data_IF_352773359230
#
_entry.id   IF_352773359230
#
_cell.length_a   1.000
_cell.length_b   1.000
_cell.length_c   1.000
_cell.angle_alpha   90.00
_cell.angle_beta   90.00
_cell.angle_gamma   90.00
#
_symmetry.space_group_name_H-M   'P 1'
#
loop_
_entity.id
_entity.type
_entity.pdbx_description
1 polymer ?
#
# COMPACT_ATOMS: atom_id res chain seq x y z
N UNK A 1 14.65 31.27 25.21
CA UNK A 1 14.68 30.71 24.03
C UNK A 1 15.93 30.16 23.77
N UNK A 2 16.74 28.92 23.90
CA UNK A 2 17.84 28.45 23.67
C UNK A 2 18.11 28.75 21.88
N UNK A 3 19.23 29.73 22.03
CA UNK A 3 19.47 30.29 20.59
C UNK A 3 20.73 29.76 19.85
N UNK A 4 20.11 28.65 19.59
CA UNK A 4 21.35 27.42 19.01
C UNK A 4 22.49 28.50 17.98
N UNK A 5 23.30 28.06 17.83
CA UNK A 5 25.09 28.57 17.83
C UNK A 5 25.00 28.42 15.98
N UNK A 6 24.96 29.02 15.35
CA UNK A 6 24.96 29.50 13.83
C UNK A 6 25.93 28.37 13.04
N UNK A 7 26.80 27.92 13.58
CA UNK A 7 28.30 26.87 13.18
C UNK A 7 27.40 25.56 13.38
N UNK A 8 26.55 25.12 14.31
CA UNK A 8 26.17 24.01 14.72
C UNK A 8 24.86 23.86 13.29
N UNK A 9 24.31 24.91 13.38
CA UNK A 9 23.05 25.13 12.36
C UNK A 9 23.74 24.81 10.92
N UNK A 10 24.50 25.25 10.81
CA UNK A 10 25.59 24.90 9.14
C UNK A 10 26.13 24.06 9.21
N UNK A 11 26.28 23.24 10.23
CA UNK A 11 26.82 21.94 10.29
C UNK A 11 25.85 20.39 10.02
N UNK A 12 24.61 21.01 11.17
CA UNK A 12 23.52 20.31 10.70
C UNK A 12 22.76 20.27 9.73
N UNK A 13 22.93 21.33 8.85
CA UNK A 13 22.26 21.25 7.33
C UNK A 13 22.99 20.54 6.24
N UNK A 14 24.76 20.75 6.59
CA UNK A 14 25.32 20.27 5.57
C UNK A 14 25.74 18.65 5.93
N UNK A 15 25.17 18.22 6.57
CA UNK A 15 25.04 16.57 6.89
C UNK A 15 23.72 16.32 6.59
N UNK A 16 22.54 16.94 6.10
CA UNK A 16 21.20 16.69 5.97
C UNK A 16 20.51 16.66 7.53
N UNK A 17 20.72 17.18 8.19
CA UNK A 17 19.84 17.15 9.46
C UNK A 17 19.73 18.32 9.64
N UNK A 18 18.92 19.06 8.54
CA UNK A 18 18.39 20.32 8.52
C UNK A 18 16.68 20.29 9.48
N UNK A 19 16.34 19.14 9.49
CA UNK A 19 15.22 18.94 10.35
C UNK A 19 15.52 18.81 12.12
N UNK A 20 16.55 19.06 12.46
CA UNK A 20 17.14 18.66 14.02
C UNK A 20 17.15 19.89 13.93
N UNK A 21 17.53 21.14 13.37
CA UNK A 21 17.45 22.45 13.71
C UNK A 21 15.95 22.90 14.39
N UNK A 22 15.17 22.07 13.68
CA UNK A 22 13.92 22.32 14.76
C UNK A 22 13.42 22.28 16.01
N UNK A 23 13.60 21.16 16.38
CA UNK A 23 13.79 20.58 17.64
C UNK A 23 14.56 20.43 18.47
N UNK A 24 15.85 20.67 17.66
CA UNK A 24 17.05 20.69 18.78
C UNK A 24 16.99 22.09 19.75
N UNK A 25 16.23 23.52 19.98
CA UNK A 25 16.30 24.00 21.09
C UNK A 25 15.22 23.33 22.27
N UNK A 26 14.03 23.05 21.89
CA UNK A 26 13.61 21.95 22.65
C UNK A 26 14.43 20.59 23.49
N UNK A 27 15.29 19.58 22.81
CA UNK A 27 16.00 18.84 23.46
C UNK A 27 16.63 19.36 24.01
N UNK A 28 17.88 20.51 24.17
CA UNK A 28 18.57 21.22 24.31
C UNK A 28 17.67 21.90 26.19
N UNK A 29 16.68 22.48 26.36
CA UNK A 29 15.65 22.77 27.18
C UNK A 29 15.44 21.77 28.10
N UNK A 30 15.10 20.77 27.46
CA UNK A 30 15.06 19.43 28.25
C UNK A 30 16.88 18.81 28.84
N UNK A 31 17.76 18.60 28.34
CA UNK A 31 18.64 17.89 28.55
C UNK A 31 19.14 19.23 29.69
N UNK A 32 19.07 20.52 30.00
CA UNK A 32 19.22 21.18 30.91
C UNK A 32 18.35 20.91 32.34
N UNK A 33 17.19 20.53 31.79
CA UNK A 33 16.25 20.51 32.81
C UNK A 33 16.50 18.87 34.06
N UNK A 34 17.06 18.07 32.86
CA UNK A 34 16.96 16.84 33.69
C UNK A 34 18.44 16.54 33.53
N UNK A 35 19.59 17.55 33.76
CA UNK A 35 20.66 17.51 33.74
C UNK A 35 21.69 16.21 32.99
N UNK A 36 21.15 15.83 31.73
CA UNK A 36 21.26 15.11 31.38
C UNK A 36 23.09 14.87 29.98
N UNK A 37 23.81 13.77 30.77
CA UNK A 37 25.15 13.86 29.71
C UNK A 37 25.11 14.13 28.77
N UNK A 38 25.81 14.62 28.00
CA UNK A 38 26.21 15.13 26.65
C UNK A 38 25.66 14.01 25.45
N UNK A 39 26.24 12.96 25.98
CA UNK A 39 26.22 11.74 25.23
C UNK A 39 24.96 10.98 25.06
N UNK A 40 23.94 11.41 26.32
CA UNK A 40 22.79 11.13 26.52
C UNK A 40 21.99 11.59 25.34
N UNK A 41 21.97 13.31 25.34
CA UNK A 41 21.48 14.19 24.10
C UNK A 41 21.62 13.93 22.95
N UNK A 42 23.32 13.43 22.24
CA UNK A 42 23.76 13.39 21.40
C UNK A 42 22.82 11.65 20.99
N UNK A 43 22.74 11.11 21.56
CA UNK A 43 21.61 9.80 21.30
C UNK A 43 20.74 10.64 21.28
N UNK A 44 19.92 10.78 22.03
CA UNK A 44 18.62 11.72 21.98
C UNK A 44 18.14 12.10 20.63
N UNK A 45 19.24 13.19 20.25
CA UNK A 45 18.78 13.83 18.97
C UNK A 45 18.93 12.66 17.60
N UNK A 46 19.92 12.26 17.63
CA UNK A 46 20.24 11.10 16.80
C UNK A 46 19.46 10.32 16.76
N UNK A 47 18.66 9.86 17.28
CA UNK A 47 17.48 8.95 17.37
C UNK A 47 16.33 9.09 16.83
N UNK A 48 16.09 10.82 17.37
CA UNK A 48 15.07 11.34 16.31
C UNK A 48 15.08 11.46 15.52
N UNK A 49 16.12 11.98 15.00
CA UNK A 49 16.58 12.30 13.55
C UNK A 49 16.23 10.73 12.40
N UNK A 50 17.00 9.41 13.32
CA UNK A 50 16.52 7.98 12.53
C UNK A 50 15.02 8.03 12.16
N UNK A 51 14.43 7.91 13.85
CA UNK A 51 12.93 7.60 13.48
C UNK A 51 12.07 8.57 12.87
N UNK A 52 12.37 10.18 12.54
CA UNK A 52 12.04 11.01 11.25
C UNK A 52 12.30 10.51 9.83
N UNK A 53 13.57 10.12 9.65
CA UNK A 53 14.08 10.01 8.61
C UNK A 53 13.41 8.31 8.01
N UNK A 54 12.87 7.12 8.91
CA UNK A 54 12.60 5.92 8.98
C UNK A 54 10.64 6.20 8.70
N UNK A 55 10.78 6.80 9.50
CA UNK A 55 8.94 7.28 9.15
C UNK A 55 8.28 7.88 7.98
N UNK A 56 9.30 9.32 7.56
CA UNK A 56 9.64 9.96 6.20
C UNK A 56 9.81 8.96 4.65
N UNK A 57 10.67 8.05 5.29
CA UNK A 57 10.96 6.89 4.45
C UNK A 57 9.58 5.96 4.16
N UNK A 58 8.90 5.48 5.17
CA UNK A 58 7.46 4.74 4.69
C UNK A 58 6.45 5.79 4.45
N UNK A 59 6.21 7.05 4.69
CA UNK A 59 5.31 7.51 4.42
C UNK A 59 6.03 7.59 2.09
N UNK A 60 6.74 7.51 2.13
CA UNK A 60 7.17 8.05 0.77
C UNK A 60 6.77 6.58 -0.44
N UNK A 61 7.08 5.65 1.11
CA UNK A 61 6.91 4.17 -0.04
C UNK A 61 5.44 4.17 -0.23
N UNK A 62 4.52 4.14 1.04
CA UNK A 62 3.16 4.08 1.23
C UNK A 62 2.69 4.94 -0.15
N UNK A 63 2.57 6.50 -0.38
CA UNK A 63 2.37 7.29 -1.33
C UNK A 63 2.98 6.69 -2.69
N UNK A 64 4.05 6.16 -3.37
CA UNK A 64 4.35 5.69 -4.08
C UNK A 64 3.39 4.45 -4.44
N UNK A 65 3.42 3.48 -3.42
CA UNK A 65 2.44 2.75 -3.51
C UNK A 65 0.91 2.87 -3.84
N UNK A 66 0.54 3.88 -3.89
CA UNK A 66 -0.47 4.03 -3.85
C UNK A 66 -1.71 3.31 -3.13
N UNK A 67 -1.51 3.41 -2.19
CA UNK A 67 -2.28 2.85 -0.74
C UNK A 67 -3.16 3.82 -0.16
N UNK A 68 -4.41 3.04 0.14
CA UNK A 68 -5.48 4.29 0.80
C UNK A 68 -5.00 4.47 2.58
N UNK A 69 -4.86 5.86 2.71
CA UNK A 69 -4.18 5.83 4.05
C UNK A 69 -5.13 5.34 5.13
N UNK A 70 -6.14 5.04 5.17
CA UNK A 70 -7.06 4.70 6.15
C UNK A 70 -7.15 3.24 6.34
N UNK A 71 -6.73 1.91 5.16
CA UNK A 71 -6.61 1.28 5.16
C UNK A 71 -5.80 0.20 5.75
N UNK A 72 -5.41 0.47 7.01
CA UNK A 72 -4.58 -0.29 7.62
C UNK A 72 -4.87 -1.70 9.02
N UNK A 73 -4.04 -2.28 9.38
CA UNK A 73 -4.16 -2.95 10.57
C UNK A 73 -5.22 -2.56 11.11
N UNK A 74 -4.42 -1.79 12.28
CA UNK A 74 -4.90 -0.85 13.53
C UNK A 74 -6.45 -0.51 12.86
N UNK A 75 -6.71 -0.22 11.76
CA UNK A 75 -8.16 0.39 11.20
C UNK A 75 -9.10 -0.63 11.21
N UNK A 76 -8.83 -1.63 11.33
CA UNK A 76 -10.03 -2.93 10.92
C UNK A 76 -11.14 -2.93 12.19
N UNK A 77 -12.13 -2.77 11.91
CA UNK A 77 -13.28 -2.48 12.42
C UNK A 77 -13.49 -3.95 13.02
N UNK A 78 -13.09 -4.76 14.26
CA UNK A 78 -13.49 -5.98 15.09
C UNK A 78 -14.71 -6.07 14.97
N UNK A 79 -15.65 -5.09 15.32
CA UNK A 79 -17.40 -5.53 15.01
C UNK A 79 -17.88 -6.28 13.56
N UNK A 80 -16.70 -6.11 12.87
CA UNK A 80 -17.64 -6.29 11.25
C UNK A 80 -17.80 -7.83 11.52
N UNK A 81 -19.39 -7.99 10.81
CA UNK A 81 -19.54 -9.34 10.77
C UNK A 81 -19.17 -10.44 9.55
N UNK A 82 -17.61 -10.65 9.77
CA UNK A 82 -16.81 -11.41 9.10
C UNK A 82 -15.91 -12.61 9.74
N UNK A 83 -15.90 -13.51 9.02
CA UNK A 83 -14.61 -14.77 9.44
C UNK A 83 -13.67 -14.95 8.30
N UNK A 84 -12.42 -15.17 8.85
CA UNK A 84 -11.20 -15.37 8.20
C UNK A 84 -10.34 -16.05 8.66
N UNK A 85 -9.44 -17.23 9.07
CA UNK A 85 -8.61 -17.68 9.64
C UNK A 85 -7.62 -16.75 10.11
N UNK A 86 -7.16 -16.72 11.54
CA UNK A 86 -6.62 -15.81 12.55
C UNK A 86 -5.19 -16.34 12.20
N UNK A 87 -4.97 -17.77 12.11
CA UNK A 87 -3.55 -18.47 11.87
C UNK A 87 -2.98 -17.90 11.11
N UNK A 88 -3.77 -18.23 9.79
CA UNK A 88 -3.37 -17.78 8.51
C UNK A 88 -3.29 -16.10 8.83
N UNK A 89 -4.21 -15.14 9.08
CA UNK A 89 -3.92 -13.98 9.06
C UNK A 89 -2.37 -13.38 10.06
N UNK A 90 -1.88 -14.02 10.92
CA UNK A 90 -0.99 -13.74 11.64
C UNK A 90 0.81 -14.53 11.09
N UNK A 91 -0.06 -15.86 10.36
CA UNK A 91 1.16 -15.50 9.21
C UNK A 91 1.34 -14.93 8.30
N UNK A 92 0.10 -14.51 7.40
CA UNK A 92 0.11 -13.11 6.41
C UNK A 92 1.21 -12.07 6.91
N UNK A 93 1.14 -11.96 8.41
CA UNK A 93 1.00 -10.55 9.21
C UNK A 93 2.84 -10.84 9.25
N UNK A 94 3.04 -11.42 9.45
CA UNK A 94 4.93 -12.27 9.89
C UNK A 94 5.51 -11.75 8.65
N UNK A 95 4.91 -11.40 7.43
CA UNK A 95 5.67 -10.83 5.80
C UNK A 95 6.75 -12.26 5.41
N UNK A 96 6.57 -13.21 6.30
CA UNK A 96 7.44 -13.87 5.47
C UNK A 96 7.51 -14.82 4.06
N UNK A 97 5.87 -14.53 4.04
CA UNK A 97 5.92 -14.96 2.53
C UNK A 97 6.06 -14.09 1.49
N UNK A 98 6.80 -13.27 1.66
CA UNK A 98 7.60 -12.32 0.91
C UNK A 98 8.61 -12.62 0.58
N UNK A 99 9.53 -13.05 1.47
CA UNK A 99 11.11 -13.91 1.99
C UNK A 99 10.86 -15.34 1.17
N UNK A 100 9.87 -15.66 0.87
CA UNK A 100 9.64 -16.97 0.28
C UNK A 100 9.46 -17.04 -1.25
N UNK A 101 8.99 -15.65 -1.58
CA UNK A 101 8.26 -15.53 -2.79
C UNK A 101 7.12 -15.96 -2.99
N UNK A 102 6.25 -16.43 -2.21
CA UNK A 102 4.68 -16.46 -2.14
C UNK A 102 3.52 -15.67 -2.09
N UNK A 103 2.73 -16.16 -3.11
CA UNK A 103 1.51 -15.15 -3.15
C UNK A 103 0.31 -15.07 -1.97
N UNK A 104 -0.55 -14.36 -2.16
CA UNK A 104 -1.78 -14.53 -1.58
C UNK A 104 -2.98 -14.27 -2.86
N UNK A 105 -3.79 -15.36 -2.34
CA UNK A 105 -5.61 -14.99 -3.11
C UNK A 105 -6.01 -14.33 -1.72
N UNK A 106 -6.96 -13.17 -1.66
CA UNK A 106 -7.88 -12.52 -0.70
C UNK A 106 -9.52 -13.18 -1.79
N UNK A 107 -9.97 -14.44 -1.12
CA UNK A 107 -11.16 -14.13 -1.90
C UNK A 107 -12.73 -13.73 -0.85
N UNK A 108 -13.74 -14.03 -1.41
CA UNK A 108 -15.01 -13.60 -0.44
C UNK A 108 -15.60 -12.51 -0.95
N UNK A 109 -16.91 -12.63 -0.82
CA UNK A 109 -18.18 -11.90 -1.05
C UNK A 109 -17.70 -9.94 -1.14
N UNK A 110 -18.32 -9.64 -2.14
CA UNK A 110 -18.93 -8.23 -2.55
C UNK A 110 -18.51 -7.61 -0.77
N UNK A 111 -17.54 -6.59 -0.43
CA UNK A 111 -17.93 -5.35 0.71
C UNK A 111 -17.31 -5.88 2.18
N UNK A 112 -16.95 -7.65 2.00
CA UNK A 112 -16.35 -7.98 3.31
C UNK A 112 -15.18 -8.05 3.69
N UNK A 113 -14.31 -7.15 3.00
CA UNK A 113 -12.91 -6.40 3.11
C UNK A 113 -11.53 -6.90 2.97
N UNK A 114 -11.65 -7.19 1.60
CA UNK A 114 -10.74 -7.67 0.61
C UNK A 114 -9.94 -6.74 1.10
N UNK A 115 -10.19 -5.59 -0.21
CA UNK A 115 -9.39 -4.59 -0.84
C UNK A 115 -8.36 -4.07 1.02
N UNK A 116 -9.78 -3.43 1.86
CA UNK A 116 -9.12 -3.28 2.81
C UNK A 116 -7.59 -4.21 3.66
N UNK A 117 -7.98 -5.31 3.41
CA UNK A 117 -6.84 -6.59 4.09
C UNK A 117 -5.58 -6.81 3.38
N UNK A 118 -5.94 -6.53 1.77
CA UNK A 118 -4.86 -6.86 0.87
C UNK A 118 -3.97 -5.23 1.22
N UNK A 119 -4.48 -3.96 1.29
CA UNK A 119 -3.76 -2.92 1.59
C UNK A 119 -3.57 -2.67 2.52
N UNK A 120 -3.82 -3.58 3.75
CA UNK A 120 -3.41 -2.97 5.18
C UNK A 120 -2.38 -4.19 5.48
N UNK A 121 -1.71 -5.12 4.84
CA UNK A 121 -0.74 -5.85 4.53
C UNK A 121 0.10 -5.13 4.05
N UNK A 122 0.16 -4.35 2.64
CA UNK A 122 0.95 -3.35 2.04
C UNK A 122 1.84 -2.53 3.15
N UNK A 123 0.62 -1.75 4.18
CA UNK A 123 1.15 -0.99 4.57
C UNK A 123 1.91 -1.53 5.41
N UNK A 124 1.87 -2.75 5.91
CA UNK A 124 3.01 -3.30 7.09
C UNK A 124 3.97 -3.74 6.42
N UNK A 125 3.93 -4.09 4.83
CA UNK A 125 5.29 -4.11 4.11
C UNK A 125 5.91 -2.75 3.80
N UNK A 126 5.09 -1.82 3.51
CA UNK A 126 6.00 -0.69 3.44
C UNK A 126 6.62 -0.64 4.59
N UNK A 127 5.67 -0.70 6.01
CA UNK A 127 6.59 -0.53 6.97
C UNK A 127 7.79 -1.00 7.12
N UNK A 128 8.22 -2.18 6.81
CA UNK A 128 9.05 -3.24 7.07
C UNK A 128 10.16 -3.18 5.76
N UNK A 129 10.29 -2.04 5.06
CA UNK A 129 11.15 -1.68 4.21
C UNK A 129 10.56 -1.99 2.64
N UNK A 130 9.54 -2.85 2.47
CA UNK A 130 9.48 -3.57 0.93
C UNK A 130 8.60 -2.76 0.12
N UNK A 131 9.03 -2.26 -0.80
CA UNK A 131 8.39 -1.75 -2.13
C UNK A 131 6.97 -2.54 -2.52
N UNK A 132 5.95 -1.41 -2.88
CA UNK A 132 5.09 -2.02 -2.72
C UNK A 132 4.60 -1.15 -4.02
N UNK A 133 3.03 -1.95 -4.82
CA UNK A 133 2.52 -1.33 -5.52
C UNK A 133 1.21 -1.81 -5.66
N UNK A 134 -0.04 -1.10 -5.69
CA UNK A 134 -1.23 -1.51 -5.38
C UNK A 134 -2.19 -0.83 -6.69
N UNK A 135 -2.51 -2.00 -7.35
CA UNK A 135 -3.05 -1.27 -8.56
C UNK A 135 -4.69 -2.05 -8.72
N UNK A 136 -5.65 -1.76 -9.07
CA UNK A 136 -7.00 -2.39 -9.50
C UNK A 136 -6.72 -3.19 -11.06
N UNK A 137 -6.77 -4.22 -10.96
CA UNK A 137 -6.64 -5.10 -12.21
C UNK A 137 -7.13 -4.85 -13.57
N UNK A 138 -8.35 -4.16 -13.51
CA UNK A 138 -8.78 -3.31 -14.82
C UNK A 138 -7.72 -2.24 -14.94
N UNK A 139 -7.08 -1.52 -14.33
CA UNK A 139 -6.23 -0.36 -14.41
C UNK A 139 -4.92 -0.52 -14.89
N UNK A 140 -4.43 -1.97 -14.27
CA UNK A 140 -3.58 -2.25 -15.00
C UNK A 140 -3.60 -3.00 -16.00
N UNK A 141 -4.42 -3.66 -16.65
CA UNK A 141 -4.36 -4.08 -18.08
C UNK A 141 -5.20 -2.98 -18.66
N UNK A 142 -5.64 -1.60 -18.62
CA UNK A 142 -5.93 -1.00 -19.03
C UNK A 142 -4.22 -0.20 -19.83
N UNK A 143 -3.40 0.40 -18.35
CA UNK A 143 -2.12 0.59 -18.96
C UNK A 143 -1.37 -0.13 -19.68
N UNK A 144 -1.43 -1.16 -19.56
CA UNK A 144 -0.79 -2.20 -20.23
C UNK A 144 -1.33 -2.03 -21.93
N UNK A 145 -2.51 -2.23 -22.14
CA UNK A 145 -2.94 -1.95 -23.74
C UNK A 145 -2.45 -0.48 -24.19
N UNK A 146 -3.09 0.83 -23.63
CA UNK A 146 -2.18 1.97 -23.74
C UNK A 146 -0.78 1.96 -24.29
N UNK A 147 -0.01 1.58 -23.10
CA UNK A 147 1.68 1.19 -23.35
C UNK A 147 2.00 0.41 -24.61
N UNK A 148 1.09 -0.15 -25.48
CA UNK A 148 1.70 -0.85 -26.67
C UNK A 148 1.34 0.42 -27.95
N UNK A 149 0.62 1.19 -27.75
CA UNK A 149 0.62 2.37 -28.43
C UNK A 149 1.68 3.21 -28.41
N UNK A 150 2.53 3.30 -27.43
CA UNK A 150 3.72 4.59 -27.16
C UNK A 150 4.90 3.31 -27.43
N UNK A 151 5.09 1.95 -27.52
CA UNK A 151 5.84 1.22 -27.37
C UNK A 151 6.65 1.40 -25.87
N UNK A 152 6.01 1.78 -24.34
CA UNK A 152 6.30 1.23 -23.53
C UNK A 152 5.93 -0.04 -22.76
N UNK A 153 5.20 -0.80 -23.45
CA UNK A 153 4.76 -1.70 -22.49
C UNK A 153 5.28 -2.81 -21.85
N UNK A 154 6.94 -3.33 -22.20
CA UNK A 154 8.01 -3.77 -21.63
C UNK A 154 8.48 -3.33 -20.65
N UNK A 155 8.97 -1.18 -20.56
CA UNK A 155 8.56 -0.58 -19.28
C UNK A 155 7.65 -0.83 -17.73
N UNK A 156 5.97 -1.01 -18.51
CA UNK A 156 5.25 -1.35 -17.44
C UNK A 156 5.38 -2.71 -17.08
N UNK A 157 5.64 -3.49 -18.15
CA UNK A 157 5.70 -5.11 -17.62
C UNK A 157 7.11 -4.94 -16.25
N UNK A 158 8.45 -4.47 -16.62
CA UNK A 158 9.00 -4.47 -15.38
C UNK A 158 9.16 -3.26 -14.36
N UNK A 159 8.47 -2.96 -14.29
CA UNK A 159 7.69 -1.76 -13.26
C UNK A 159 6.79 -2.47 -12.30
N UNK A 160 6.14 -3.92 -13.16
CA UNK A 160 4.98 -4.69 -12.29
C UNK A 160 5.66 -5.92 -11.55
N UNK A 161 6.80 -6.06 -12.21
CA UNK A 161 7.22 -7.53 -12.23
C UNK A 161 8.62 -7.55 -11.19
N UNK A 162 9.35 -5.97 -10.99
CA UNK A 162 10.45 -5.48 -10.41
C UNK A 162 10.44 -5.26 -8.92
N UNK A 163 9.07 -4.78 -8.39
CA UNK A 163 8.26 -4.73 -7.24
C UNK A 163 8.45 -5.81 -6.36
N UNK A 164 8.41 -5.57 -4.85
CA UNK A 164 8.43 -6.86 -4.05
C UNK A 164 7.27 -6.87 -3.75
N UNK A 165 6.80 -6.68 -3.63
CA UNK A 165 4.57 -6.46 -3.23
C UNK A 165 4.31 -5.71 -4.52
N UNK A 166 3.22 -6.83 -5.66
CA UNK A 166 2.31 -6.47 -6.50
C UNK A 166 1.32 -6.34 -5.85
N UNK A 167 0.47 -5.96 -5.58
CA UNK A 167 -1.07 -6.08 -4.87
C UNK A 167 -2.10 -5.87 -6.23
N UNK A 168 -3.18 -6.31 -6.83
CA UNK A 168 -3.82 -6.69 -7.81
C UNK A 168 -5.33 -6.38 -6.99
N UNK A 169 -6.05 -5.82 -7.30
CA UNK A 169 -7.28 -5.55 -6.65
C UNK A 169 -8.41 -5.64 -7.71
N UNK A 170 -9.37 -6.30 -7.44
CA UNK A 170 -10.63 -6.68 -8.00
C UNK A 170 -10.54 -7.77 -9.30
N UNK A 171 -9.57 -8.85 -8.88
CA UNK A 171 -9.13 -9.44 -10.26
C UNK A 171 -10.28 -10.47 -10.66
N UNK A 172 -10.14 -10.32 -12.45
CA UNK A 172 -10.96 -11.29 -13.07
C UNK A 172 -12.74 -10.92 -12.53
N UNK A 173 -12.82 -9.58 -12.59
CA UNK A 173 -13.94 -8.81 -12.53
C UNK A 173 -14.79 -9.64 -13.84
N UNK A 174 -14.47 -9.16 -15.14
CA UNK A 174 -14.34 -9.31 -17.13
C UNK A 174 -13.87 -10.25 -17.30
N UNK A 175 -14.09 -10.41 -18.82
CA UNK A 175 -13.74 -11.33 -19.06
C UNK A 175 -12.40 -10.51 -19.77
N UNK A 176 -11.39 -11.09 -20.22
CA UNK A 176 -10.18 -10.86 -20.57
C UNK A 176 -10.15 -11.05 -22.14
N UNK A 177 -9.76 -10.31 -22.85
CA UNK A 177 -9.00 -10.53 -24.09
C UNK A 177 -7.99 -10.67 -24.48
N UNK A 178 -7.96 -11.16 -25.56
CA UNK A 178 -6.21 -12.14 -25.56
C UNK A 178 -5.19 -11.45 -25.00
N UNK A 179 -5.10 -10.32 -25.46
CA UNK A 179 -3.78 -9.21 -25.16
C UNK A 179 -3.46 -9.35 -24.03
N UNK A 180 -4.85 -9.08 -22.86
CA UNK A 180 -4.94 -9.10 -21.47
C UNK A 180 -4.44 -10.51 -20.81
N UNK A 181 -5.28 -11.62 -21.41
CA UNK A 181 -4.71 -12.65 -20.85
C UNK A 181 -3.41 -13.36 -21.10
N UNK A 182 -2.41 -12.65 -21.92
CA UNK A 182 -0.83 -12.82 -22.24
C UNK A 182 0.10 -12.06 -21.17
N UNK A 183 -0.82 -10.52 -20.82
CA UNK A 183 -0.14 -9.62 -20.07
C UNK A 183 -0.31 -10.66 -19.04
N UNK A 184 -1.36 -10.88 -18.13
CA UNK A 184 -1.33 -11.72 -17.01
C UNK A 184 -0.47 -12.76 -16.83
N UNK A 185 -0.45 -13.81 -17.95
CA UNK A 185 -0.20 -15.07 -17.93
C UNK A 185 1.74 -14.45 -17.93
N UNK A 186 2.52 -13.84 -18.58
CA UNK A 186 3.58 -13.24 -18.59
C UNK A 186 3.74 -12.47 -17.28
N UNK A 187 3.20 -11.96 -16.20
CA UNK A 187 3.20 -11.08 -15.08
C UNK A 187 3.45 -12.30 -14.37
N UNK A 188 2.49 -13.06 -14.08
CA UNK A 188 2.52 -14.55 -12.98
C UNK A 188 3.73 -15.27 -13.72
N UNK A 189 4.11 -15.40 -14.54
CA UNK A 189 5.38 -16.66 -14.98
C UNK A 189 6.45 -15.83 -14.21
N UNK A 190 6.90 -14.39 -14.62
CA UNK A 190 7.86 -13.54 -14.13
C UNK A 190 8.04 -13.33 -12.75
N UNK A 191 6.67 -13.32 -11.87
CA UNK A 191 7.01 -12.92 -10.42
C UNK A 191 6.87 -14.16 -9.86
N UNK A 192 6.76 -15.24 -10.34
CA UNK A 192 6.20 -16.90 -9.66
C UNK A 192 8.54 -16.96 -9.26
N UNK A 193 8.11 -17.23 -7.94
CA UNK A 193 9.46 -17.88 -7.55
C UNK A 193 10.47 -16.56 -7.23
N UNK A 194 10.02 -15.42 -7.52
CA UNK A 194 11.17 -14.15 -7.91
C UNK A 194 10.84 -12.49 -7.03
N UNK A 195 8.85 -12.79 -6.84
CA UNK A 195 8.14 -11.44 -6.56
C UNK A 195 6.74 -11.88 -5.40
N UNK A 196 6.52 -11.34 -5.04
CA UNK A 196 5.07 -11.57 -4.26
C UNK A 196 4.07 -10.82 -4.90
N UNK A 197 2.67 -11.17 -4.69
CA UNK A 197 1.84 -10.93 -5.12
C UNK A 197 0.40 -10.97 -3.96
N UNK A 198 -0.20 -10.12 -4.00
CA UNK A 198 -1.89 -10.42 -3.13
C UNK A 198 -3.09 -10.05 -4.55
N UNK A 199 -4.03 -11.42 -4.80
CA UNK A 199 -4.47 -10.70 -5.59
C UNK A 199 -6.10 -10.70 -4.49
N UNK A 200 -7.05 -9.78 -4.83
CA UNK A 200 -8.31 -9.70 -4.31
C UNK A 200 -9.81 -9.91 -5.91
N UNK A 201 -9.66 -11.44 -4.92
CA UNK A 201 -11.36 -11.45 -6.32
C UNK A 201 -12.23 -12.11 -5.52
N UNK A 202 -13.40 -11.97 -6.03
CA UNK A 202 -14.93 -12.10 -5.90
C UNK A 202 -15.23 -13.52 -6.56
N UNK A 203 -14.54 -13.80 -7.31
CA UNK A 203 -14.82 -15.77 -8.10
C UNK A 203 -13.29 -16.17 -7.42
N UNK A 204 -13.67 -17.47 -7.51
CA UNK A 204 -12.30 -18.70 -7.22
C UNK A 204 -11.35 -18.80 -8.90
N UNK A 205 -10.35 -19.71 -7.84
CA UNK A 205 -9.27 -19.91 -9.30
C UNK A 205 -9.67 -20.54 -10.24
N UNK A 206 -10.93 -20.95 -10.28
CA UNK A 206 -11.41 -21.93 -11.11
C UNK A 206 -12.35 -21.43 -12.20
N UNK A 207 -13.19 -20.32 -11.82
CA UNK A 207 -13.64 -18.93 -12.33
C UNK A 207 -12.98 -18.42 -12.90
N UNK A 208 -12.02 -18.41 -12.64
CA UNK A 208 -10.41 -17.15 -13.41
C UNK A 208 -10.16 -17.80 -14.59
N UNK A 209 -10.54 -19.39 -14.76
CA UNK A 209 -10.20 -19.54 -15.95
C UNK A 209 -11.14 -19.59 -17.10
N UNK A 210 -12.30 -18.78 -16.75
CA UNK A 210 -13.37 -18.76 -17.58
C UNK A 210 -13.25 -17.20 -18.28
N UNK A 211 -12.72 -16.20 -17.28
CA UNK A 211 -12.19 -15.02 -17.65
C UNK A 211 -11.14 -14.92 -18.82
N UNK A 212 -10.12 -16.23 -19.02
CA UNK A 212 -9.30 -15.69 -19.96
C UNK A 212 -9.76 -15.75 -21.55
N UNK A 213 -9.22 -15.29 -22.24
CA UNK A 213 -9.78 -15.57 -23.82
C UNK A 213 -8.79 -17.33 -23.64
N UNK A 214 -7.85 -17.69 -23.77
CA UNK A 214 -7.41 -18.90 -23.86
C UNK A 214 -7.23 -19.77 -22.50
N UNK A 215 -7.66 -21.02 -22.61
CA UNK A 215 -7.98 -21.74 -21.95
C UNK A 215 -7.14 -22.54 -21.41
N UNK A 216 -6.09 -22.77 -22.35
CA UNK A 216 -4.77 -23.50 -22.61
C UNK A 216 -3.25 -22.61 -21.18
N UNK A 217 -3.48 -21.19 -21.85
CA UNK A 217 -2.54 -20.66 -21.47
C UNK A 217 -3.14 -20.17 -19.70
N UNK A 218 -4.44 -19.98 -19.78
CA UNK A 218 -5.40 -19.54 -18.21
C UNK A 218 -5.03 -20.62 -17.54
N UNK A 219 -5.04 -22.31 -17.84
CA UNK A 219 -4.64 -23.19 -16.77
C UNK A 219 -3.32 -23.31 -16.50
N UNK A 220 -2.35 -23.22 -17.12
CA UNK A 220 -0.72 -23.13 -16.90
C UNK A 220 -0.52 -21.70 -16.33
N UNK A 221 -0.97 -20.00 -16.22
CA UNK A 221 -0.69 -19.32 -15.33
C UNK A 221 -1.66 -19.64 -13.77
N UNK A 222 -2.94 -19.77 -13.88
CA UNK A 222 -3.36 -19.64 -12.60
C UNK A 222 -2.99 -21.52 -11.78
N UNK A 223 -2.66 -22.40 -12.52
CA UNK A 223 -2.41 -23.35 -11.40
C UNK A 223 -0.74 -23.01 -10.69
N UNK A 224 -0.07 -22.14 -11.84
CA UNK A 224 1.46 -21.94 -10.95
C UNK A 224 1.23 -20.75 -9.97
N UNK A 225 0.43 -19.82 -10.06
CA UNK A 225 -0.69 -18.92 -8.92
C UNK A 225 -0.47 -19.34 -8.04
N UNK A 226 -1.94 -20.38 -8.25
CA UNK A 226 -2.38 -21.10 -6.91
C UNK A 226 -1.90 -21.86 -6.24
N UNK A 227 -0.61 -22.39 -6.73
CA UNK A 227 0.02 -23.48 -5.84
C UNK A 227 1.34 -22.52 -5.22
N UNK A 228 1.18 -21.72 -5.72
CA UNK A 228 2.28 -20.82 -4.68
C UNK A 228 1.95 -19.90 -3.94
N UNK A 229 0.20 -19.74 -4.04
CA UNK A 229 -0.37 -18.67 -3.24
C UNK A 229 -1.41 -19.50 -1.58
N UNK A 230 -1.19 -18.52 -0.62
CA UNK A 230 -1.84 -18.60 0.52
C UNK A 230 -3.28 -18.63 0.13
N UNK A 231 -4.80 -19.26 0.32
CA UNK A 231 -5.73 -18.87 -0.12
C UNK A 231 -6.35 -18.21 1.36
N UNK A 232 -6.21 -17.12 1.61
CA UNK A 232 -6.98 -15.88 2.57
C UNK A 232 -8.76 -15.98 2.20
N UNK A 233 -9.81 -16.75 2.58
CA UNK A 233 -11.22 -16.39 2.23
C UNK A 233 -11.85 -16.13 3.51
N UNK A 234 -12.29 -14.40 3.58
CA UNK A 234 -13.09 -14.26 4.23
C UNK A 234 -14.90 -14.27 4.14
N UNK A 235 -15.75 -14.35 4.91
CA UNK A 235 -16.83 -15.21 4.69
C UNK A 235 -17.37 -13.57 5.56
N UNK A 236 -18.67 -13.65 5.45
CA UNK A 236 -19.66 -12.51 6.09
C UNK A 236 -20.57 -11.74 5.88
N UNK A 237 -20.94 -10.50 6.15
CA UNK A 237 -21.79 -9.45 5.05
C UNK A 237 -20.94 -8.47 5.12
N UNK A 238 -21.58 -7.89 4.22
CA UNK A 238 -20.79 -6.61 3.71
C UNK A 238 -21.20 -5.24 4.37
N UNK A 239 -19.48 -5.33 4.84
CA UNK A 239 -19.73 -4.05 5.49
C UNK A 239 -20.20 -2.42 4.94
N UNK A 240 -20.11 -2.30 3.56
CA UNK A 240 -20.84 -1.04 3.18
C UNK A 240 -21.89 -0.54 3.78
N UNK A 241 -23.17 -1.33 3.93
CA UNK A 241 -23.91 -0.40 4.54
C UNK A 241 -23.93 0.26 5.95
N UNK A 242 -23.11 -0.48 6.64
CA UNK A 242 -22.40 1.03 7.42
C UNK A 242 -21.97 2.42 7.54
N UNK A 243 -21.25 2.29 6.04
CA UNK A 243 -20.95 3.43 5.25
C UNK A 243 -21.87 4.09 4.95
N UNK A 244 -23.09 4.21 4.81
CA UNK A 244 -24.36 4.37 3.92
C UNK A 244 -24.26 5.84 5.19
N UNK A 245 -24.43 6.81 4.34
CA UNK A 245 -24.84 8.50 5.02
C UNK A 245 -26.46 8.09 5.13
N UNK A 246 -25.97 8.70 6.82
CA UNK A 246 -27.43 8.65 7.67
C UNK A 246 -27.68 10.37 7.99
N UNK A 247 -29.11 10.52 7.74
CA UNK A 247 -29.60 11.62 8.27
C UNK A 247 -29.80 11.95 9.49
N UNK A 248 -28.99 12.82 10.04
CA UNK A 248 -29.12 12.83 11.71
C UNK A 248 -30.52 13.88 11.78
N UNK A 249 -31.64 13.60 12.13
CA UNK A 249 -32.78 14.00 12.28
C UNK A 249 -32.70 15.36 13.37
N UNK A 250 -31.63 15.46 14.50
CA UNK A 250 -31.12 15.82 15.64
C UNK A 250 -29.97 16.85 15.18
N UNK A 251 -29.35 16.94 14.07
CA UNK A 251 -28.36 18.06 13.53
C UNK A 251 -29.26 19.11 13.67
N UNK A 252 -28.57 20.12 13.70
CA UNK A 252 -29.24 21.52 12.99
C UNK A 252 -28.94 21.62 11.49
N UNK A 253 -29.79 21.93 11.11
CA UNK A 253 -29.97 22.47 8.99
C UNK A 253 -28.48 22.97 8.64
N UNK A 254 -28.27 21.98 7.75
CA UNK A 254 -26.49 21.92 7.22
C UNK A 254 -26.50 23.16 7.04
N UNK A 255 -25.74 24.27 7.46
CA UNK A 255 -25.35 25.22 6.77
C UNK A 255 -24.67 25.28 5.16
N UNK A 256 -25.09 26.20 4.16
CA UNK A 256 -24.07 26.00 3.45
C UNK A 256 -22.87 25.86 2.67
N UNK A 257 -22.82 24.72 2.05
CA UNK A 257 -20.99 23.99 1.61
C UNK A 257 -20.41 25.28 1.46
N UNK A 258 -19.19 25.73 2.29
CA UNK A 258 -18.58 26.50 2.40
C UNK A 258 -17.90 26.55 0.56
N UNK A 259 -18.29 27.82 -0.51
CA UNK A 259 -17.52 27.78 -1.46
C UNK A 259 -16.10 27.51 -1.87
N UNK A 260 -15.54 26.67 -2.42
CA UNK A 260 -14.35 26.11 -2.88
C UNK A 260 -13.91 26.65 -3.20
N UNK A 261 -12.30 27.26 -2.34
CA UNK A 261 -11.53 28.21 -2.42
C UNK A 261 -11.11 28.07 -4.06
N UNK A 262 -11.05 28.59 -4.88
CA UNK A 262 -10.38 28.55 -6.52
C UNK A 262 -8.99 27.88 -5.91
N UNK A 263 -8.51 27.00 -6.55
CA UNK A 263 -7.11 26.89 -6.76
C UNK A 263 -6.72 27.65 -7.70
N UNK A 264 -6.19 28.58 -7.02
CA UNK A 264 -5.13 29.52 -8.39
C UNK A 264 -4.70 28.23 -9.32
N UNK A 265 -4.19 28.48 -10.76
CA UNK A 265 -3.35 27.91 -11.53
C UNK A 265 -2.27 28.17 -11.23
N UNK A 266 -1.36 27.34 -10.73
CA UNK A 266 0.21 27.62 -11.05
C UNK A 266 0.54 28.30 -11.69
N UNK A 267 1.05 29.28 -12.24
CA UNK A 267 1.79 29.92 -13.50
C UNK A 267 2.82 28.72 -13.85
N UNK A 268 3.24 28.24 -15.07
CA UNK A 268 3.70 26.95 -15.53
C UNK A 268 4.99 28.73 -15.57
N UNK A 269 5.97 28.17 -15.19
CA UNK A 269 7.26 29.01 -15.15
C UNK A 269 7.57 28.53 -16.44
N UNK A 270 7.63 29.90 -17.87
CA UNK A 270 8.35 29.62 -18.86
C UNK A 270 9.93 29.75 -18.32
#
# INVERSE_FOLDING_TARGET
>A
MTIVDHELLTALKRLRLGRVALTLPERLVLAEKQSMPIEQLLLLVLTDEISRREASATDNRVRAAGLHPDMRLESWDKSAKVSFDKRLLATLTSLRFLEEHKHIVVLGSVGVGKTFLASALGHLACKHGYGVRFLRADTMLRTLRQSRLDNSRDAEMIALTTVDLLILDDFALEAMTKEESRDVYQLFLERTGRGSMIITSNRDTAEWLAMFDDVLLAQSAVDRFKNAAYDFVIEGESYRPRLKPKLDASAPEPSLARDKTPVHPRKRRQ
#
